data_IF_295984169843
#
_entry.id   IF_295984169843
#
_cell.length_a   1.000
_cell.length_b   1.000
_cell.length_c   1.000
_cell.angle_alpha   90.00
_cell.angle_beta   90.00
_cell.angle_gamma   90.00
#
_symmetry.space_group_name_H-M   'P 1'
#
loop_
_entity.id
_entity.type
_entity.pdbx_description
1 polymer ?
#
# COMPACT_ATOMS: atom_id res chain seq x y z
N UNK A 1 16.58 -13.01 -5.19
CA UNK A 1 17.32 -13.14 -3.80
C UNK A 1 16.17 -14.31 -3.46
N UNK A 2 16.92 -14.98 -2.39
CA UNK A 2 16.17 -16.67 -2.16
C UNK A 2 14.81 -16.30 -0.78
N UNK A 3 14.70 -16.90 -0.35
CA UNK A 3 12.91 -16.98 0.40
C UNK A 3 13.51 -16.73 1.84
N UNK A 4 14.56 -17.51 2.30
CA UNK A 4 15.20 -17.17 3.37
C UNK A 4 16.20 -16.16 3.99
N UNK A 5 16.46 -15.47 2.98
CA UNK A 5 16.51 -14.01 2.76
C UNK A 5 15.90 -12.89 2.68
N UNK A 6 14.91 -13.30 1.83
CA UNK A 6 14.16 -12.61 2.14
C UNK A 6 12.94 -12.30 3.39
N UNK A 7 12.94 -13.50 4.34
CA UNK A 7 12.50 -13.59 5.15
C UNK A 7 13.11 -12.58 6.27
N UNK A 8 14.59 -12.87 6.34
CA UNK A 8 15.26 -11.95 7.26
C UNK A 8 15.32 -11.03 6.92
N UNK A 9 15.07 -9.82 6.15
CA UNK A 9 15.54 -8.96 5.42
C UNK A 9 13.63 -8.70 6.42
N UNK A 10 12.95 -8.90 5.95
CA UNK A 10 11.40 -8.45 6.76
C UNK A 10 11.52 -8.25 8.41
N UNK A 11 12.22 -9.62 9.18
CA UNK A 11 12.45 -9.85 10.45
C UNK A 11 13.38 -8.35 10.71
N UNK A 12 14.27 -7.67 10.16
CA UNK A 12 15.25 -6.94 10.47
C UNK A 12 14.77 -5.57 10.18
N UNK A 13 13.67 -5.66 9.12
CA UNK A 13 13.04 -4.86 8.80
C UNK A 13 11.80 -4.20 9.98
N UNK A 14 11.32 -4.98 10.35
CA UNK A 14 10.24 -5.01 11.58
C UNK A 14 10.98 -4.66 13.33
N UNK A 15 12.14 -5.40 13.86
CA UNK A 15 12.97 -5.15 14.55
C UNK A 15 13.23 -3.85 14.39
N UNK A 16 13.75 -2.81 13.25
CA UNK A 16 14.28 -1.51 13.56
C UNK A 16 12.76 -0.71 13.67
N UNK A 17 12.17 -0.81 13.87
CA UNK A 17 10.38 -0.33 13.98
C UNK A 17 10.35 -0.85 15.88
N UNK A 18 10.60 -1.75 16.15
CA UNK A 18 10.71 -1.92 17.18
C UNK A 18 9.21 -3.14 17.49
N UNK A 19 8.92 -4.17 16.38
CA UNK A 19 8.20 -4.59 16.30
C UNK A 19 9.08 -6.48 16.16
N UNK A 20 8.89 -7.28 17.17
CA UNK A 20 9.44 -8.51 17.14
C UNK A 20 8.26 -8.88 16.15
N UNK A 21 9.07 -10.29 15.34
CA UNK A 21 8.05 -11.41 14.41
C UNK A 21 8.85 -12.59 14.58
N UNK A 22 7.64 -13.42 14.47
CA UNK A 22 8.31 -14.80 14.58
C UNK A 22 7.66 -15.56 13.36
N UNK A 23 8.34 -16.20 12.91
CA UNK A 23 8.49 -17.23 11.64
C UNK A 23 7.45 -18.35 12.01
N UNK A 24 6.29 -18.62 11.47
CA UNK A 24 5.81 -20.07 11.58
C UNK A 24 6.25 -21.20 10.84
N UNK A 25 5.37 -22.09 11.08
CA UNK A 25 6.28 -23.46 10.08
C UNK A 25 5.74 -23.03 8.62
N UNK A 26 4.91 -22.28 8.03
CA UNK A 26 4.88 -22.04 6.78
C UNK A 26 5.57 -20.90 6.36
N UNK A 27 5.79 -20.06 6.80
CA UNK A 27 7.07 -18.91 6.60
C UNK A 27 6.38 -17.40 6.60
N UNK A 28 5.33 -17.62 7.54
CA UNK A 28 4.42 -16.24 7.70
C UNK A 28 5.11 -15.64 8.92
N UNK A 29 5.48 -14.44 8.83
CA UNK A 29 5.98 -13.37 10.23
C UNK A 29 4.86 -13.00 11.07
N UNK A 30 4.77 -13.71 12.25
CA UNK A 30 3.66 -13.01 13.27
C UNK A 30 4.21 -12.73 14.62
N UNK A 31 3.18 -11.68 15.21
CA UNK A 31 3.33 -11.18 16.40
C UNK A 31 2.56 -12.13 17.32
N UNK A 32 3.06 -12.57 18.28
CA UNK A 32 2.51 -13.72 19.85
C UNK A 32 1.76 -14.69 19.00
N UNK A 33 2.05 -15.02 17.86
CA UNK A 33 1.07 -16.17 17.27
C UNK A 33 -0.06 -16.10 16.58
N UNK A 34 -0.67 -14.89 16.33
CA UNK A 34 -1.93 -14.66 15.69
C UNK A 34 -1.44 -13.33 15.06
N UNK A 35 -2.71 -13.01 14.24
CA UNK A 35 -2.87 -12.13 12.84
C UNK A 35 -2.50 -10.91 13.74
N UNK A 36 -1.89 -9.54 13.27
CA UNK A 36 -1.47 -9.70 11.67
C UNK A 36 -0.14 -10.70 11.27
N UNK A 37 -0.28 -10.84 10.03
CA UNK A 37 0.77 -12.05 9.69
C UNK A 37 1.25 -11.54 8.67
N UNK A 38 2.64 -11.44 8.58
CA UNK A 38 3.11 -10.83 6.97
C UNK A 38 3.89 -11.91 5.90
N UNK A 39 3.68 -11.84 4.92
CA UNK A 39 4.92 -12.68 3.96
C UNK A 39 4.98 -11.92 2.95
N UNK A 40 6.58 -12.23 2.26
CA UNK A 40 6.74 -11.68 0.82
C UNK A 40 7.36 -12.57 0.21
N UNK A 41 6.89 -12.78 -1.03
CA UNK A 41 7.75 -13.44 -2.12
C UNK A 41 8.55 -12.90 -3.10
N UNK A 42 9.85 -13.64 -4.01
CA UNK A 42 10.00 -12.73 -5.03
C UNK A 42 10.23 -13.51 -5.73
N UNK A 43 10.00 -12.64 -7.31
CA UNK A 43 9.78 -13.77 -8.25
C UNK A 43 10.32 -12.65 -9.30
N UNK A 44 11.51 -14.22 -10.11
CA UNK A 44 12.57 -13.37 -11.13
C UNK A 44 11.29 -13.07 -12.16
N UNK A 45 11.80 -11.84 -12.91
CA UNK A 45 11.37 -11.64 -14.17
C UNK A 45 11.69 -12.30 -15.69
N UNK A 46 11.24 -12.59 -16.30
CA UNK A 46 11.84 -12.99 -17.73
C UNK A 46 13.24 -12.48 -18.05
N UNK A 47 13.79 -12.89 -19.39
CA UNK A 47 15.22 -12.31 -19.55
C UNK A 47 14.98 -10.68 -19.89
N UNK A 48 15.55 -9.69 -19.28
CA UNK A 48 15.34 -8.49 -19.35
C UNK A 48 14.47 -7.85 -19.18
N UNK A 49 12.91 -8.33 -18.51
CA UNK A 49 12.01 -7.95 -17.89
C UNK A 49 12.69 -7.67 -16.03
N UNK A 50 11.42 -6.78 -15.55
CA UNK A 50 11.37 -6.21 -14.26
C UNK A 50 10.98 -7.52 -13.15
N UNK A 51 11.72 -8.09 -12.41
CA UNK A 51 11.08 -9.01 -11.50
C UNK A 51 9.98 -8.49 -10.73
N UNK A 52 9.41 -9.11 -9.66
CA UNK A 52 8.05 -9.00 -9.02
C UNK A 52 8.10 -9.41 -7.17
N UNK A 53 7.93 -8.60 -6.46
CA UNK A 53 8.18 -8.65 -4.92
C UNK A 53 6.22 -8.64 -5.10
N UNK A 54 5.78 -9.24 -4.25
CA UNK A 54 4.34 -9.51 -3.96
C UNK A 54 4.40 -9.87 -1.88
N UNK A 55 4.01 -9.25 -1.39
CA UNK A 55 3.37 -8.79 -0.48
C UNK A 55 2.65 -9.02 0.43
N UNK A 56 2.39 -9.83 1.36
CA UNK A 56 0.83 -10.37 1.85
C UNK A 56 0.99 -9.90 3.34
N UNK A 57 -0.31 -9.43 3.49
CA UNK A 57 -0.73 -9.10 5.47
C UNK A 57 -2.03 -9.95 5.83
N UNK A 58 -2.14 -11.11 6.46
CA UNK A 58 -3.31 -11.24 6.09
C UNK A 58 -3.63 -11.10 7.95
N UNK A 59 -4.96 -10.53 7.90
CA UNK A 59 -5.65 -9.68 9.39
C UNK A 59 -6.51 -10.61 9.95
N UNK A 60 -7.01 -11.73 9.32
CA UNK A 60 -7.94 -12.89 9.53
C UNK A 60 -8.25 -13.94 8.52
N UNK A 61 -8.83 -14.81 9.30
CA UNK A 61 -9.08 -16.05 8.42
C UNK A 61 -9.54 -16.00 6.61
N UNK A 62 -10.30 -14.65 6.31
CA UNK A 62 -10.66 -13.98 5.33
C UNK A 62 -10.67 -12.65 4.71
N UNK A 63 -9.50 -12.65 5.72
CA UNK A 63 -8.97 -11.04 5.27
C UNK A 63 -7.43 -10.97 5.01
N UNK A 64 -7.04 -10.44 3.66
CA UNK A 64 -5.68 -10.18 3.49
C UNK A 64 -5.35 -8.83 2.37
N UNK A 65 -4.33 -8.76 2.74
CA UNK A 65 -3.76 -7.21 2.01
C UNK A 65 -2.63 -8.02 0.78
N UNK A 66 -3.23 -7.03 -0.76
CA UNK A 66 -1.88 -8.31 -1.39
C UNK A 66 -1.25 -7.23 -2.07
N UNK A 67 0.12 -6.77 -1.91
CA UNK A 67 0.88 -5.84 -2.67
C UNK A 67 1.56 -6.33 -3.21
N UNK A 68 1.85 -5.89 -5.11
CA UNK A 68 2.77 -6.41 -5.49
C UNK A 68 3.60 -5.05 -6.27
N UNK A 69 4.80 -5.19 -6.19
CA UNK A 69 6.14 -3.81 -6.50
C UNK A 69 7.27 -4.86 -7.32
N UNK A 70 7.11 -3.82 -8.85
CA UNK A 70 7.87 -3.95 -9.66
C UNK A 70 9.63 -3.98 -9.00
N UNK A 71 10.82 -4.86 -9.76
CA UNK A 71 11.70 -4.74 -9.53
C UNK A 71 12.49 -4.42 -10.27
N UNK A 72 12.95 -3.35 -10.38
CA UNK A 72 14.01 -2.44 -11.60
C UNK A 72 15.24 -3.46 -11.34
N UNK A 73 15.93 -3.95 -12.13
CA UNK A 73 17.08 -4.88 -12.26
C UNK A 73 17.24 -6.06 -12.39
N UNK A 74 17.94 -6.92 -12.55
CA UNK A 74 18.74 -8.56 -12.61
C UNK A 74 18.50 -8.80 -10.96
N UNK A 75 17.84 -9.81 -10.69
CA UNK A 75 18.04 -10.56 -9.85
C UNK A 75 17.72 -9.60 -8.25
N UNK A 76 18.80 -9.63 -7.82
CA UNK A 76 18.57 -9.43 -6.09
C UNK A 76 18.65 -7.75 -6.42
N UNK A 77 19.39 -7.45 -7.20
CA UNK A 77 19.22 -6.24 -7.47
C UNK A 77 17.68 -5.48 -7.87
N UNK A 78 16.78 -5.67 -8.42
CA UNK A 78 15.28 -6.05 -8.84
C UNK A 78 14.55 -6.11 -7.53
N UNK A 79 15.29 -7.09 -6.68
CA UNK A 79 14.57 -7.42 -5.41
C UNK A 79 14.33 -6.20 -4.48
N UNK A 80 16.20 -5.99 -4.26
CA UNK A 80 15.93 -4.58 -3.50
C UNK A 80 15.23 -3.31 -3.96
N UNK A 81 15.13 -2.99 -5.04
CA UNK A 81 14.32 -1.99 -5.31
C UNK A 81 13.35 -2.06 -5.42
N UNK A 82 12.50 -3.49 -5.54
CA UNK A 82 11.29 -3.31 -5.42
C UNK A 82 10.71 -3.30 -3.76
N UNK A 83 11.58 -4.26 -2.32
CA UNK A 83 11.72 -3.52 -1.17
C UNK A 83 11.49 -2.15 -0.96
N UNK A 84 12.43 -1.32 -1.49
CA UNK A 84 12.56 0.30 -1.32
C UNK A 84 11.44 0.37 -1.75
N UNK A 85 10.92 0.08 -2.82
CA UNK A 85 9.05 0.64 -2.96
C UNK A 85 8.54 0.33 -2.32
N UNK A 86 8.23 -0.68 -1.67
CA UNK A 86 7.96 -1.44 -0.28
C UNK A 86 7.53 -0.09 0.55
N UNK A 87 9.03 -0.32 1.49
CA UNK A 87 9.27 0.51 2.30
C UNK A 87 8.40 2.23 2.24
N UNK A 88 8.95 2.63 1.43
CA UNK A 88 8.48 3.76 0.96
C UNK A 88 7.18 4.04 1.07
N UNK A 89 6.35 3.53 0.31
CA UNK A 89 4.73 3.67 0.08
C UNK A 89 3.71 2.96 1.07
N UNK A 90 4.09 1.68 1.45
CA UNK A 90 3.02 0.42 1.57
C UNK A 90 3.30 0.05 3.46
N UNK A 91 4.89 -0.01 3.29
CA UNK A 91 5.50 -0.31 5.01
C UNK A 91 4.81 0.86 5.65
N UNK A 92 4.79 1.67 6.38
CA UNK A 92 4.82 2.49 6.85
C UNK A 92 3.06 2.64 7.51
N UNK A 93 2.22 2.88 6.79
CA UNK A 93 0.42 2.24 6.59
C UNK A 93 0.12 1.25 7.09
N UNK A 94 0.86 0.37 6.63
CA UNK A 94 0.38 -0.65 7.26
C UNK A 94 0.75 -1.35 9.39
N UNK A 95 2.42 -0.89 9.15
CA UNK A 95 3.13 -0.52 10.71
C UNK A 95 2.06 0.25 11.36
N UNK A 96 1.34 1.28 11.07
CA UNK A 96 0.34 1.83 11.54
C UNK A 96 -0.77 1.18 12.12
N UNK A 97 -1.32 1.14 11.00
CA UNK A 97 -2.91 0.38 10.98
C UNK A 97 -2.94 -0.92 11.74
N UNK A 98 -1.85 -2.21 11.65
CA UNK A 98 -2.11 -3.20 11.75
C UNK A 98 -1.04 -3.39 13.08
N UNK A 99 -0.13 -2.68 13.33
CA UNK A 99 1.34 -3.32 14.54
C UNK A 99 1.35 -1.79 15.22
N UNK A 100 -0.04 -0.58 14.95
CA UNK A 100 0.03 0.33 16.34
C UNK A 100 1.43 1.45 16.04
N UNK A 101 2.23 0.80 15.32
CA UNK A 101 3.78 1.84 15.35
C UNK A 101 3.74 2.97 14.14
N UNK A 102 3.44 4.25 14.95
CA UNK A 102 3.92 5.01 13.71
C UNK A 102 4.99 6.00 13.79
N UNK A 103 5.15 6.52 12.46
CA UNK A 103 6.22 7.59 12.57
C UNK A 103 5.43 8.89 11.45
N UNK A 104 5.37 9.64 12.23
CA UNK A 104 4.39 11.18 11.26
C UNK A 104 4.89 11.98 10.15
N UNK A 105 6.15 11.61 9.93
CA UNK A 105 7.11 11.71 8.88
C UNK A 105 7.07 11.01 7.72
N UNK A 106 6.29 9.62 7.44
CA UNK A 106 6.09 8.49 6.69
C UNK A 106 4.86 8.83 6.73
N UNK A 107 3.96 8.52 7.96
CA UNK A 107 2.53 8.15 7.25
C UNK A 107 1.53 9.84 7.89
N UNK A 108 0.85 9.81 7.17
CA UNK A 108 0.07 11.06 7.55
C UNK A 108 -1.09 10.14 7.98
N UNK A 109 -1.57 10.40 9.14
CA UNK A 109 -3.37 10.20 9.99
C UNK A 109 -4.23 11.52 10.34
N UNK A 110 -5.28 10.75 9.48
CA UNK A 110 -6.73 11.85 9.13
C UNK A 110 -7.51 11.11 9.88
N UNK A 111 -8.83 11.80 10.46
CA UNK A 111 -9.99 10.97 11.26
C UNK A 111 -10.85 11.46 9.84
N UNK A 112 -11.65 10.93 9.30
CA UNK A 112 -12.90 10.96 8.58
C UNK A 112 -14.33 10.23 9.09
N UNK A 113 -14.94 11.32 9.23
CA UNK A 113 -16.33 10.56 9.21
C UNK A 113 -17.09 10.34 8.27
N UNK A 114 -17.51 8.62 8.03
CA UNK A 114 -18.04 7.52 7.02
C UNK A 114 -19.62 7.44 7.51
N UNK A 115 -20.48 7.25 7.34
CA UNK A 115 -21.69 6.71 7.73
C UNK A 115 -21.60 7.89 9.39
N UNK A 116 -21.89 6.81 10.48
CA UNK A 116 -22.41 7.08 11.67
C UNK A 116 -20.89 6.86 12.53
N UNK A 117 -19.69 6.59 11.82
CA UNK A 117 -18.15 6.20 12.54
C UNK A 117 -17.28 7.51 12.03
N UNK A 118 -16.39 7.36 13.03
CA UNK A 118 -15.34 7.89 12.80
C UNK A 118 -14.10 6.72 12.65
N UNK A 119 -13.53 7.07 11.95
CA UNK A 119 -12.33 6.49 11.32
C UNK A 119 -10.70 7.25 11.19
N UNK A 120 -9.41 6.31 11.81
CA UNK A 120 -8.66 6.67 11.56
C UNK A 120 -8.31 6.33 10.38
N UNK A 121 -7.24 7.00 9.52
CA UNK A 121 -6.92 6.93 8.07
C UNK A 121 -5.73 7.13 8.11
N UNK A 122 -4.70 5.82 7.98
CA UNK A 122 -3.04 5.71 7.60
C UNK A 122 -2.69 6.01 6.10
N UNK A 123 -2.42 7.51 5.89
CA UNK A 123 -2.15 7.49 4.83
C UNK A 123 -0.40 7.69 4.38
N UNK A 124 -0.17 7.06 3.37
CA UNK A 124 1.06 6.81 2.76
C UNK A 124 1.36 7.91 1.91
N UNK A 125 2.62 8.22 1.75
CA UNK A 125 2.94 8.95 0.54
C UNK A 125 2.22 9.07 -0.31
N UNK A 126 2.15 9.89 -1.88
CA UNK A 126 2.12 9.70 -3.32
C UNK A 126 3.80 8.88 -3.56
N UNK A 127 3.69 8.01 -4.18
CA UNK A 127 5.05 7.20 -4.93
C UNK A 127 4.52 7.78 -6.59
N UNK A 128 5.23 8.38 -6.65
CA UNK A 128 5.26 8.94 -8.37
C UNK A 128 6.63 7.73 -9.21
N UNK A 129 6.35 7.53 -10.58
CA UNK A 129 7.61 7.21 -11.21
C UNK A 129 7.59 7.91 -12.93
N UNK A 130 8.33 8.50 -12.94
CA UNK A 130 7.97 9.33 -14.04
C UNK A 130 7.80 10.74 -13.81
N UNK A 131 7.27 11.12 -12.78
CA UNK A 131 7.33 12.52 -12.52
C UNK A 131 7.60 12.38 -10.82
N UNK A 132 8.04 14.12 -10.23
CA UNK A 132 8.37 14.03 -8.87
C UNK A 132 6.70 14.15 -8.24
N UNK A 133 6.51 12.87 -7.20
CA UNK A 133 5.44 12.62 -6.04
C UNK A 133 4.88 14.27 -5.05
N UNK A 134 5.80 15.32 -5.57
CA UNK A 134 5.78 16.45 -4.74
C UNK A 134 4.55 17.05 -5.18
N UNK A 135 4.08 16.92 -6.95
CA UNK A 135 3.20 17.51 -7.74
C UNK A 135 2.34 16.78 -7.51
N UNK A 136 2.33 15.48 -6.76
CA UNK A 136 0.59 14.89 -6.91
C UNK A 136 -0.35 15.90 -6.17
N UNK A 137 -1.67 16.04 -6.83
CA UNK A 137 -2.64 16.98 -6.48
C UNK A 137 -3.09 16.20 -5.03
N UNK A 138 -3.29 17.02 -3.69
CA UNK A 138 -3.76 16.48 -2.26
C UNK A 138 -5.28 16.25 -2.53
N UNK A 139 -6.16 17.20 -3.66
CA UNK A 139 -7.73 16.81 -4.29
C UNK A 139 -7.91 15.51 -4.40
N UNK A 140 -7.09 14.84 -4.73
CA UNK A 140 -7.27 13.22 -5.09
C UNK A 140 -7.20 12.52 -3.91
N UNK A 141 -6.85 12.86 -2.56
CA UNK A 141 -7.28 12.51 -1.38
C UNK A 141 -8.82 12.95 -0.63
N UNK A 142 -9.17 14.34 -0.71
CA UNK A 142 -10.03 14.50 -0.39
C UNK A 142 -11.22 14.33 -1.34
N UNK A 143 -10.99 13.90 -2.93
CA UNK A 143 -12.12 13.38 -3.88
C UNK A 143 -12.24 12.26 -3.42
N UNK A 144 -11.20 10.98 -3.13
CA UNK A 144 -11.73 9.84 -2.53
C UNK A 144 -12.56 9.92 -0.86
N UNK A 145 -12.13 10.78 -0.06
CA UNK A 145 -12.85 10.87 1.38
C UNK A 145 -14.34 11.04 1.11
N UNK A 146 -14.58 11.77 -0.05
CA UNK A 146 -15.61 12.38 -0.87
C UNK A 146 -16.62 11.07 -1.23
N UNK A 147 -16.01 10.14 -2.04
CA UNK A 147 -16.70 9.08 -2.59
C UNK A 147 -16.95 8.27 -1.09
N UNK A 148 -15.91 7.98 -0.46
CA UNK A 148 -15.78 6.31 1.05
C UNK A 148 -17.04 7.32 1.72
N UNK A 149 -17.14 8.48 1.70
CA UNK A 149 -18.64 9.26 2.66
C UNK A 149 -20.01 8.16 1.96
N UNK A 150 -20.16 7.95 1.20
CA UNK A 150 -21.25 7.35 0.36
C UNK A 150 -20.94 5.81 0.33
N UNK A 151 -19.95 4.95 0.49
CA UNK A 151 -20.35 3.63 1.27
C UNK A 151 -20.47 3.51 2.45
N UNK A 152 -21.10 2.03 2.78
CA UNK A 152 -21.66 1.29 3.97
C UNK A 152 -20.03 0.44 4.20
N UNK A 153 -19.07 1.11 4.84
CA UNK A 153 -18.21 0.03 5.13
C UNK A 153 -18.69 -0.24 6.53
N UNK A 154 -18.33 -2.20 6.84
CA UNK A 154 -18.11 -2.49 8.53
C UNK A 154 -17.44 -2.15 9.29
N UNK A 155 -17.24 -2.33 10.52
CA UNK A 155 -16.35 -2.06 11.35
C UNK A 155 -14.98 -2.87 11.55
N UNK A 156 -14.36 -2.81 10.52
CA UNK A 156 -13.23 -3.67 10.32
C UNK A 156 -11.82 -2.90 9.10
N UNK A 157 -10.66 -3.58 9.48
CA UNK A 157 -9.80 -2.35 8.62
C UNK A 157 -10.06 -2.53 7.55
N UNK A 158 -9.88 -1.72 6.66
CA UNK A 158 -10.33 -1.50 4.76
C UNK A 158 -9.29 -0.67 4.64
N UNK A 159 -8.31 -1.18 3.51
CA UNK A 159 -7.26 -0.36 2.63
C UNK A 159 -8.18 0.02 1.46
N UNK A 160 -7.39 0.74 0.52
CA UNK A 160 -7.36 1.30 -0.77
C UNK A 160 -6.21 1.37 -1.19
N UNK A 161 -5.88 1.18 -2.54
CA UNK A 161 -4.83 1.28 -3.44
C UNK A 161 -5.38 1.91 -4.70
N UNK A 162 -5.03 3.50 -5.14
CA UNK A 162 -4.79 4.92 -5.81
C UNK A 162 -3.74 4.62 -6.61
N UNK A 163 -3.94 4.37 -7.85
CA UNK A 163 -3.05 4.43 -9.15
C UNK A 163 -4.16 5.42 -10.04
N UNK A 164 -3.00 6.45 -10.07
CA UNK A 164 -3.24 6.89 -11.53
C UNK A 164 -1.80 6.58 -12.82
N UNK A 165 -2.27 6.69 -13.94
CA UNK A 165 -1.03 6.12 -14.68
C UNK A 165 -1.69 7.66 -16.04
N UNK A 166 -0.29 8.46 -16.40
CA UNK A 166 -0.36 9.34 -17.57
C UNK A 166 0.33 9.08 -18.51
N UNK A 167 -0.01 8.89 -20.01
CA UNK A 167 0.90 9.03 -21.14
C UNK A 167 0.94 9.83 -21.75
N UNK A 168 2.34 10.70 -22.38
CA UNK A 168 2.22 11.89 -23.01
C UNK A 168 1.44 11.66 -24.17
N UNK A 169 1.37 10.73 -25.43
CA UNK A 169 0.48 10.77 -26.69
C UNK A 169 -0.85 9.99 -26.26
N UNK A 170 -1.12 9.92 -24.47
CA UNK A 170 -2.78 8.93 -24.67
C UNK A 170 -3.71 9.04 -23.48
N UNK A 171 -3.93 8.57 -23.17
CA UNK A 171 -5.40 9.27 -21.93
C UNK A 171 -4.75 8.47 -20.64
N UNK A 172 -4.64 9.27 -19.88
CA UNK A 172 -4.85 8.88 -18.55
C UNK A 172 -5.52 8.02 -18.22
N UNK A 173 -5.36 7.18 -16.97
CA UNK A 173 -6.36 5.97 -16.46
C UNK A 173 -5.65 5.94 -15.01
N UNK A 174 -7.00 6.61 -14.09
CA UNK A 174 -6.79 6.34 -12.68
C UNK A 174 -7.56 4.57 -12.76
N UNK A 175 -7.82 4.00 -11.54
CA UNK A 175 -7.65 2.98 -10.92
C UNK A 175 -8.10 3.36 -9.62
N UNK A 176 -8.81 2.82 -8.73
CA UNK A 176 -9.14 2.87 -7.02
C UNK A 176 -9.69 1.13 -6.86
N UNK A 177 -8.42 0.56 -5.81
CA UNK A 177 -9.10 -0.96 -5.40
C UNK A 177 -9.70 -0.32 -3.62
N UNK A 178 -10.87 -0.94 -3.51
CA UNK A 178 -11.30 -0.98 -1.80
C UNK A 178 -11.38 -2.52 -1.63
N UNK A 179 -10.18 -3.04 -0.58
CA UNK A 179 -10.58 -4.17 -0.32
C UNK A 179 -9.79 -5.51 -1.02
N UNK A 180 -8.97 -4.93 -1.92
CA UNK A 180 -8.50 -5.66 -3.09
C UNK A 180 -9.74 -5.73 -4.00
N UNK A 181 -11.00 -5.17 -4.46
CA UNK A 181 -11.65 -5.09 -5.37
C UNK A 181 -11.80 -4.05 -5.77
N UNK A 182 -12.13 -3.98 -7.00
CA UNK A 182 -12.26 -2.87 -7.81
C UNK A 182 -13.00 -2.03 -7.34
N UNK A 183 -12.53 -0.95 -7.44
CA UNK A 183 -14.01 0.99 -6.11
C UNK A 183 -14.33 1.19 -8.10
N UNK A 184 -15.53 1.24 -8.20
CA UNK A 184 -15.57 2.07 -9.40
C UNK A 184 -15.72 3.36 -9.20
N UNK A 185 -16.82 3.39 -7.87
CA UNK A 185 -16.85 5.28 -7.06
C UNK A 185 -15.72 5.94 -6.71
N UNK A 186 -14.50 5.31 -6.48
CA UNK A 186 -12.91 5.98 -6.22
C UNK A 186 -12.30 5.77 -7.70
N UNK A 187 -12.71 4.88 -8.49
CA UNK A 187 -11.90 5.04 -9.72
C UNK A 187 -12.62 6.19 -10.33
N UNK A 188 -13.73 6.57 -10.57
CA UNK A 188 -14.76 8.05 -11.37
C UNK A 188 -14.05 8.85 -10.18
N UNK A 189 -13.81 9.01 -8.99
CA UNK A 189 -13.62 10.53 -7.95
C UNK A 189 -12.33 10.92 -8.76
N UNK A 190 -11.23 9.53 -8.78
CA UNK A 190 -10.15 10.21 -9.01
C UNK A 190 -10.26 10.50 -10.52
N UNK A 191 -10.56 10.39 -11.55
CA UNK A 191 -10.75 10.64 -12.96
C UNK A 191 -11.45 12.28 -12.93
N UNK A 192 -11.95 12.83 -11.81
CA UNK A 192 -11.85 14.16 -11.89
C UNK A 192 -10.99 15.11 -11.51
N UNK A 193 -10.15 14.63 -10.89
CA UNK A 193 -8.88 15.22 -10.29
C UNK A 193 -8.05 15.78 -11.82
N UNK A 194 -7.62 17.14 -11.12
CA UNK A 194 -6.63 17.47 -12.06
C UNK A 194 -5.22 17.17 -12.20
N UNK A 195 -4.83 16.16 -12.62
CA UNK A 195 -3.50 15.41 -12.40
C UNK A 195 -2.37 16.20 -13.07
N UNK A 196 -1.61 16.37 -12.75
CA UNK A 196 -0.18 16.76 -13.85
C UNK A 196 -0.45 16.49 -15.38
N UNK A 197 -0.18 17.13 -15.97
CA UNK A 197 0.34 17.00 -17.37
C UNK A 197 1.63 16.98 -17.78
N UNK A 198 2.05 16.18 -18.47
CA UNK A 198 3.63 15.81 -18.80
C UNK A 198 4.45 14.28 -19.49
N UNK A 199 5.71 14.05 -19.57
CA UNK A 199 6.15 12.75 -19.70
C UNK A 199 5.05 11.83 -19.18
N UNK A 200 5.89 10.48 -19.96
CA UNK A 200 4.64 9.16 -19.11
C UNK A 200 4.59 9.19 -17.39
N UNK A 201 3.88 9.13 -16.84
CA UNK A 201 4.48 8.86 -15.59
C UNK A 201 2.86 7.40 -14.54
N UNK A 202 3.29 7.47 -13.51
CA UNK A 202 2.39 6.32 -12.53
C UNK A 202 2.54 6.66 -11.54
N UNK A 203 1.55 7.20 -10.67
CA UNK A 203 1.40 7.66 -9.59
C UNK A 203 0.14 6.72 -8.94
N UNK A 204 1.04 6.75 -7.24
CA UNK A 204 0.20 5.43 -6.43
C UNK A 204 0.18 6.21 -4.98
N UNK A 205 -1.03 5.82 -4.09
CA UNK A 205 -0.93 6.07 -2.75
C UNK A 205 -1.73 4.80 -2.14
N UNK A 206 -1.72 4.45 -0.63
CA UNK A 206 -1.79 3.14 -0.22
C UNK A 206 -2.50 4.19 1.38
N UNK A 207 -3.43 3.42 1.12
CA UNK A 207 -4.26 4.12 2.49
C UNK A 207 -4.89 2.96 3.55
N UNK A 208 -5.25 2.78 4.66
CA UNK A 208 -5.87 1.65 5.28
C UNK A 208 -6.85 2.52 6.39
N UNK A 209 -7.93 2.71 6.72
CA UNK A 209 -8.66 2.71 7.53
C UNK A 209 -9.24 1.83 8.61
N UNK A 210 -9.14 2.18 9.53
CA UNK A 210 -9.39 1.71 11.09
C UNK A 210 -10.54 2.47 11.88
N UNK A 211 -11.59 1.97 12.67
CA UNK A 211 -12.70 2.51 12.92
C UNK A 211 -12.22 2.80 14.28
N UNK A 212 -12.51 3.84 14.88
CA UNK A 212 -12.37 4.00 15.98
C UNK A 212 -13.42 3.91 16.93
N UNK A 213 -12.86 2.69 17.58
CA UNK A 213 -13.85 2.49 18.64
C UNK A 213 -13.30 3.06 20.01
N UNK A 214 -14.37 4.21 20.62
CA UNK A 214 -14.20 4.90 22.11
C UNK A 214 -15.56 4.68 22.00
#
# INVERSE_FOLDING_TARGET
MDSVALQKYLLRLFERHDVELEADEDGWLVTDGDFPAIRAEWHEGAVGGPGRLDVDVVLGEERRIEESFAGMGAGEAGCRNALHTFEQSVFHPLLAACWYVTDDRKVRIAAWEIGVRTWDVFIGPFSARGADAANMPAEALTSIEAALKREALSPELHWLRLVHSHAEEGDSRCKALLDNELWTAGTLALNEVAWPRGGDYSARCFMLLDVRDY
#
